data_IF_485903337953
#
_entry.id   IF_485903337953
#
_cell.length_a   1.000
_cell.length_b   1.000
_cell.length_c   1.000
_cell.angle_alpha   90.00
_cell.angle_beta   90.00
_cell.angle_gamma   90.00
#
_symmetry.space_group_name_H-M   'P 1'
#
loop_
_entity.id
_entity.type
_entity.pdbx_description
1 polymer ?
#
# COMPACT_ATOMS: atom_id res chain seq x y z
N UNK A 1 -24.41 -16.04 -28.62
CA UNK A 1 -23.66 -16.72 -27.32
C UNK A 1 -22.16 -16.95 -27.72
N UNK A 2 -21.83 -17.09 -28.89
CA UNK A 2 -20.10 -16.93 -29.54
C UNK A 2 -19.66 -15.60 -29.17
N UNK A 3 -20.31 -14.23 -29.76
CA UNK A 3 -19.40 -13.62 -29.55
C UNK A 3 -19.79 -13.59 -28.12
N UNK A 4 -20.31 -13.21 -26.71
CA UNK A 4 -20.25 -13.12 -25.54
C UNK A 4 -19.09 -14.40 -24.72
N UNK A 5 -18.82 -15.24 -25.14
CA UNK A 5 -18.15 -15.91 -25.29
C UNK A 5 -16.79 -16.10 -25.01
N UNK A 6 -16.22 -15.28 -26.30
CA UNK A 6 -15.13 -14.93 -26.86
C UNK A 6 -14.59 -13.28 -26.28
N UNK A 7 -15.63 -12.65 -25.75
CA UNK A 7 -15.41 -11.19 -25.06
C UNK A 7 -14.93 -11.61 -23.66
N UNK A 8 -15.71 -13.08 -22.83
CA UNK A 8 -15.62 -12.82 -21.14
C UNK A 8 -13.83 -13.79 -21.65
N UNK A 9 -13.53 -14.90 -22.65
CA UNK A 9 -12.41 -15.14 -22.74
C UNK A 9 -11.51 -13.78 -22.62
N UNK A 10 -11.24 -13.07 -23.58
CA UNK A 10 -10.26 -12.22 -23.62
C UNK A 10 -10.29 -11.52 -22.55
N UNK A 11 -11.16 -10.68 -22.08
CA UNK A 11 -11.75 -10.30 -20.46
C UNK A 11 -10.27 -11.31 -19.45
N UNK A 12 -10.94 -12.58 -19.13
CA UNK A 12 -9.85 -13.71 -18.17
C UNK A 12 -8.71 -13.48 -19.10
N UNK A 13 -8.15 -13.50 -20.24
CA UNK A 13 -6.81 -12.96 -20.59
C UNK A 13 -5.90 -12.21 -20.63
N UNK A 14 -6.81 -10.72 -20.68
CA UNK A 14 -6.41 -9.84 -20.21
C UNK A 14 -5.70 -9.31 -18.48
N UNK A 15 -6.68 -9.65 -18.09
CA UNK A 15 -6.92 -9.48 -16.54
C UNK A 15 -5.75 -10.73 -15.69
N UNK A 16 -5.43 -11.77 -16.51
CA UNK A 16 -4.60 -13.31 -16.05
C UNK A 16 -3.45 -12.11 -16.09
N UNK A 17 -3.09 -11.13 -17.40
CA UNK A 17 -1.73 -10.81 -17.95
C UNK A 17 -1.43 -9.26 -17.29
N UNK A 18 -2.55 -8.49 -16.66
CA UNK A 18 -2.12 -7.80 -15.80
C UNK A 18 -1.87 -7.70 -14.39
N UNK A 19 -0.76 -7.77 -13.58
CA UNK A 19 -0.46 -8.17 -12.40
C UNK A 19 -1.01 -7.44 -11.51
N UNK A 20 -2.05 -7.82 -10.81
CA UNK A 20 -2.98 -7.38 -9.12
C UNK A 20 -2.03 -7.40 -8.29
N UNK A 21 -1.06 -6.11 -8.24
CA UNK A 21 -0.03 -5.85 -7.05
C UNK A 21 -1.06 -5.55 -6.04
N UNK A 22 -1.16 -6.40 -5.23
CA UNK A 22 -2.02 -6.64 -3.78
C UNK A 22 -0.98 -5.95 -3.10
N UNK A 23 -1.30 -5.26 -2.31
CA UNK A 23 -0.64 -4.58 -0.88
C UNK A 23 -0.87 -5.14 0.08
N UNK A 24 0.41 -6.02 0.48
CA UNK A 24 0.19 -6.93 1.71
C UNK A 24 0.56 -5.48 3.15
N UNK A 25 -0.33 -5.54 4.00
CA UNK A 25 -0.83 -4.90 5.23
C UNK A 25 -0.16 -5.37 6.35
N UNK A 26 0.47 -4.70 7.41
CA UNK A 26 0.76 -5.30 8.27
C UNK A 26 0.38 -5.61 9.23
N UNK A 27 -0.06 -5.99 10.72
CA UNK A 27 -0.77 -5.44 11.63
C UNK A 27 -0.76 -4.40 12.11
N UNK A 28 -1.84 -4.02 13.29
CA UNK A 28 -2.22 -2.96 13.55
C UNK A 28 -0.84 -3.00 14.69
N UNK A 29 -0.21 -1.80 14.58
CA UNK A 29 0.71 -1.29 15.67
C UNK A 29 0.00 -0.16 16.69
N UNK A 30 0.19 -0.38 18.15
CA UNK A 30 -0.43 0.26 19.08
C UNK A 30 0.89 1.27 19.57
N UNK A 31 0.92 2.54 19.26
CA UNK A 31 1.71 3.80 19.58
C UNK A 31 1.26 4.96 20.66
N UNK A 32 2.22 5.38 21.40
CA UNK A 32 1.43 6.27 22.55
C UNK A 32 0.64 7.12 22.21
N UNK A 33 -0.09 7.72 20.96
CA UNK A 33 -0.42 8.74 19.90
C UNK A 33 -1.50 8.00 19.24
N UNK A 34 -1.77 6.73 19.46
CA UNK A 34 -3.02 5.63 18.47
C UNK A 34 -2.09 4.80 17.64
N UNK A 35 -3.06 4.12 17.04
CA UNK A 35 -2.95 2.89 16.09
C UNK A 35 -2.65 3.48 15.07
N UNK A 36 -1.30 2.44 14.70
CA UNK A 36 -0.77 2.72 13.13
C UNK A 36 -0.98 1.32 12.57
N UNK A 37 -0.71 1.79 11.01
CA UNK A 37 -0.94 0.57 9.76
C UNK A 37 -0.03 0.76 8.94
N UNK A 38 1.08 -0.13 8.69
CA UNK A 38 2.05 -0.21 7.33
C UNK A 38 1.90 -1.27 6.46
N UNK A 39 2.84 -1.28 5.30
CA UNK A 39 2.93 -1.80 4.72
C UNK A 39 3.83 -2.59 4.22
N UNK A 40 4.31 -4.12 3.85
CA UNK A 40 5.08 -4.64 3.96
C UNK A 40 5.85 -4.42 2.44
N UNK A 41 7.17 -4.07 2.58
CA UNK A 41 8.10 -3.53 1.26
C UNK A 41 9.66 -4.70 1.43
N UNK A 42 9.68 -4.60 -0.17
CA UNK A 42 10.82 -5.50 0.31
C UNK A 42 12.27 -4.75 -0.43
N UNK A 43 13.64 -4.94 -0.36
CA UNK A 43 14.28 -4.15 -0.30
C UNK A 43 14.95 -5.00 -1.84
N UNK A 44 15.45 -3.48 -2.39
CA UNK A 44 15.71 -3.54 -3.98
C UNK A 44 17.33 -4.92 -3.97
N UNK A 45 18.42 -4.53 -2.76
CA UNK A 45 19.39 -5.72 -2.95
C UNK A 45 19.13 -6.23 -1.66
N UNK A 46 19.15 -7.99 -2.19
CA UNK A 46 18.85 -9.56 -1.25
C UNK A 46 17.14 -9.62 -1.34
N UNK A 47 16.35 -8.65 -1.51
CA UNK A 47 14.72 -9.31 -1.60
C UNK A 47 13.98 -9.28 -0.17
N UNK A 48 14.73 -8.68 0.53
CA UNK A 48 14.34 -8.01 2.06
C UNK A 48 13.53 -7.76 2.38
N UNK A 49 11.99 -8.34 2.90
CA UNK A 49 10.80 -7.86 3.58
C UNK A 49 10.92 -7.20 4.48
N UNK A 50 10.56 -6.05 5.16
CA UNK A 50 10.55 -5.51 6.29
C UNK A 50 8.91 -4.82 6.45
N UNK A 51 8.66 -4.38 7.48
CA UNK A 51 7.28 -3.91 7.75
C UNK A 51 8.24 -2.20 7.68
N UNK A 52 7.11 -1.45 6.98
CA UNK A 52 7.63 -0.06 6.08
C UNK A 52 6.41 0.93 7.08
N UNK A 53 6.24 1.73 7.82
CA UNK A 53 5.53 2.69 8.46
C UNK A 53 6.03 4.07 7.78
N UNK A 54 5.34 4.72 7.33
CA UNK A 54 5.28 6.06 7.10
C UNK A 54 4.35 7.47 7.06
N UNK A 55 5.03 8.30 7.37
CA UNK A 55 4.06 9.62 7.97
C UNK A 55 3.21 9.36 9.04
N UNK A 56 3.80 8.62 10.06
CA UNK A 56 3.47 8.96 11.53
C UNK A 56 3.84 9.78 12.16
N UNK A 57 3.01 11.01 12.11
CA UNK A 57 3.09 12.25 13.22
C UNK A 57 3.62 12.38 14.51
N UNK A 58 4.31 12.94 14.90
CA UNK A 58 5.44 13.08 15.85
C UNK A 58 5.00 14.55 16.63
N UNK A 59 4.85 15.62 16.12
CA UNK A 59 4.33 16.68 16.20
C UNK A 59 3.11 17.41 15.29
N UNK A 60 2.71 18.60 15.88
CA UNK A 60 1.64 19.55 15.18
C UNK A 60 2.27 19.75 14.00
N UNK A 61 1.25 19.79 12.80
CA UNK A 61 2.06 21.00 11.54
C UNK A 61 2.47 21.95 11.86
N UNK A 62 3.73 22.35 11.33
CA UNK A 62 4.50 23.90 11.96
C UNK A 62 3.87 24.89 10.82
N UNK A 63 2.76 24.63 10.92
CA UNK A 63 1.84 26.00 9.39
C UNK A 63 1.26 26.99 10.58
N UNK A 64 0.85 28.38 10.33
CA UNK A 64 0.17 29.49 10.71
C UNK A 64 0.74 30.17 11.80
N UNK A 65 0.09 29.90 12.78
CA UNK A 65 0.85 30.81 14.20
C UNK A 65 2.01 29.86 14.73
N UNK A 66 2.21 28.75 14.38
CA UNK A 66 3.01 27.60 14.28
C UNK A 66 4.77 27.72 13.81
N UNK A 67 4.67 28.49 12.82
CA UNK A 67 5.72 28.46 11.91
C UNK A 67 6.58 29.40 12.09
N UNK A 68 7.64 28.82 12.36
CA UNK A 68 9.16 29.47 13.05
C UNK A 68 8.69 29.51 14.16
N UNK A 69 8.19 28.45 15.28
CA UNK A 69 7.85 28.04 16.76
C UNK A 69 8.61 27.10 16.96
#
# INVERSE_FOLDING_TARGET
MKLINSILIVITLVCGVCGYDSVELTDVVVTEKGPVRGKFAETVQHGIIHSAFKGIPYAKPPTGYLRFK
#
